data_IF_541697555513
#
_entry.id   IF_541697555513
#
_cell.length_a   1.000
_cell.length_b   1.000
_cell.length_c   1.000
_cell.angle_alpha   90.00
_cell.angle_beta   90.00
_cell.angle_gamma   90.00
#
_symmetry.space_group_name_H-M   'P 1'
#
loop_
_entity.id
_entity.type
_entity.pdbx_description
1 polymer ?
#
# COMPACT_ATOMS: atom_id res chain seq x y z
N UNK A 1 -19.75 -48.87 35.43
CA UNK A 1 -17.85 -50.07 34.61
C UNK A 1 -17.46 -49.34 34.35
N UNK A 2 -16.07 -48.58 34.67
CA UNK A 2 -15.28 -47.56 33.78
C UNK A 2 -13.98 -48.23 33.44
N UNK A 3 -13.63 -47.99 31.63
CA UNK A 3 -12.31 -48.10 31.58
C UNK A 3 -11.81 -47.19 31.59
N UNK A 4 -10.40 -47.01 32.13
CA UNK A 4 -9.24 -46.00 31.95
C UNK A 4 -8.95 -46.44 30.96
N UNK A 5 -8.72 -45.38 30.19
CA UNK A 5 -7.03 -45.29 29.02
C UNK A 5 -6.04 -44.95 29.34
N UNK A 6 -5.06 -45.25 29.16
CA UNK A 6 -4.22 -44.99 30.11
C UNK A 6 -3.52 -43.61 28.85
N UNK A 7 -3.00 -42.50 29.42
CA UNK A 7 -2.28 -41.29 28.79
C UNK A 7 -0.58 -41.82 28.83
N UNK A 8 -0.10 -42.35 27.26
CA UNK A 8 1.18 -42.56 27.28
C UNK A 8 2.16 -40.92 27.34
N UNK A 9 3.03 -40.98 27.95
CA UNK A 9 4.00 -40.14 28.07
C UNK A 9 5.09 -39.90 27.11
N UNK A 10 5.12 -38.79 26.29
CA UNK A 10 6.94 -38.61 26.00
C UNK A 10 7.41 -37.21 26.40
N UNK A 11 8.42 -37.27 27.34
CA UNK A 11 8.98 -36.04 27.79
C UNK A 11 9.77 -35.97 26.40
N UNK A 12 10.13 -34.32 26.29
CA UNK A 12 10.84 -34.04 25.47
C UNK A 12 11.38 -32.83 26.35
N UNK A 13 12.49 -32.75 26.69
CA UNK A 13 13.36 -31.68 27.48
C UNK A 13 13.62 -30.65 25.99
N UNK A 14 13.80 -29.46 26.20
CA UNK A 14 14.37 -28.37 25.39
C UNK A 14 14.67 -27.13 26.53
N UNK A 15 16.31 -27.44 26.56
CA UNK A 15 16.89 -26.39 27.19
C UNK A 15 17.10 -25.06 27.14
N UNK A 16 16.61 -24.16 28.39
CA UNK A 16 16.91 -22.43 27.90
C UNK A 16 18.41 -22.21 27.80
N UNK A 17 18.77 -21.65 26.20
CA UNK A 17 19.69 -21.13 25.94
C UNK A 17 19.29 -19.42 26.16
N UNK A 18 19.58 -18.97 27.30
CA UNK A 18 20.17 -17.19 27.57
C UNK A 18 20.84 -16.81 27.00
N UNK A 19 20.60 -16.04 26.16
CA UNK A 19 21.54 -14.98 25.61
C UNK A 19 22.09 -13.57 25.84
N UNK A 20 22.27 -12.82 26.52
CA UNK A 20 22.40 -11.96 27.23
C UNK A 20 23.04 -10.94 26.22
N UNK A 21 22.29 -9.81 25.42
CA UNK A 21 23.33 -9.18 24.18
C UNK A 21 23.35 -7.61 25.35
N UNK A 22 24.28 -7.21 25.63
CA UNK A 22 24.37 -6.09 26.41
C UNK A 22 24.81 -4.82 25.42
N UNK A 23 23.46 -3.76 25.48
CA UNK A 23 24.08 -2.65 24.58
C UNK A 23 24.49 -1.85 25.25
N UNK A 24 25.91 -1.05 24.66
CA UNK A 24 26.15 0.06 25.50
C UNK A 24 25.65 1.44 24.66
N UNK A 25 25.06 2.40 25.59
CA UNK A 25 24.67 3.66 24.89
C UNK A 25 25.97 4.57 25.10
N UNK A 26 26.23 4.91 23.57
CA UNK A 26 27.08 5.98 23.66
C UNK A 26 26.10 7.48 23.29
N UNK A 27 26.08 8.27 24.01
CA UNK A 27 25.51 9.63 24.04
C UNK A 27 26.81 10.67 23.73
N UNK A 28 26.41 11.70 23.06
CA UNK A 28 26.93 12.80 22.44
C UNK A 28 25.94 13.61 21.61
N UNK A 29 25.94 14.94 22.23
CA UNK A 29 26.22 15.97 23.37
C UNK A 29 26.53 16.53 23.11
N UNK A 30 26.09 17.62 21.67
CA UNK A 30 26.89 19.53 21.96
C UNK A 30 25.80 20.17 21.51
N UNK A 31 24.99 21.32 22.27
CA UNK A 31 25.11 22.31 22.64
C UNK A 31 26.15 23.34 21.95
N UNK A 32 25.27 24.19 21.46
CA UNK A 32 25.65 25.39 20.70
C UNK A 32 24.08 26.39 20.69
N UNK A 33 23.97 26.79 21.46
CA UNK A 33 22.65 28.55 21.62
C UNK A 33 23.63 29.76 20.62
N UNK A 34 22.38 30.33 20.80
CA UNK A 34 23.04 31.91 19.12
C UNK A 34 21.45 32.58 19.94
N UNK A 35 21.30 33.19 20.41
CA UNK A 35 20.12 34.56 20.78
C UNK A 35 19.96 35.06 19.79
N UNK A 36 18.72 35.54 18.99
CA UNK A 36 18.08 36.73 19.15
C UNK A 36 18.74 37.70 18.66
N UNK A 37 17.90 38.87 17.45
CA UNK A 37 18.17 40.28 17.38
C UNK A 37 17.21 40.46 17.09
N UNK A 38 16.19 41.60 17.62
CA UNK A 38 14.99 42.48 16.96
C UNK A 38 15.29 43.84 16.66
N UNK A 39 15.35 44.17 15.43
CA UNK A 39 15.09 45.57 15.06
C UNK A 39 14.34 46.06 13.80
N UNK A 40 12.90 46.22 14.21
CA UNK A 40 12.33 46.92 14.52
C UNK A 40 11.81 47.64 12.82
N UNK A 41 10.56 48.09 12.53
CA UNK A 41 9.56 48.99 12.04
C UNK A 41 9.70 50.04 11.00
N UNK A 42 9.25 49.72 10.08
CA UNK A 42 9.11 50.56 8.73
C UNK A 42 7.70 50.24 7.90
N UNK A 43 6.66 51.10 8.18
CA UNK A 43 5.45 51.41 7.48
C UNK A 43 5.11 51.91 6.74
N UNK A 44 4.17 51.53 5.85
CA UNK A 44 3.62 52.45 4.66
C UNK A 44 4.48 52.10 2.68
N UNK A 45 3.36 51.73 2.36
CA UNK A 45 3.15 52.27 1.33
C UNK A 45 3.32 52.10 -0.21
N UNK A 46 2.24 51.75 -1.12
CA UNK A 46 2.65 51.35 -2.71
C UNK A 46 2.08 49.90 -3.67
N UNK A 47 1.18 50.71 -4.47
CA UNK A 47 0.42 49.72 -5.17
C UNK A 47 0.87 48.75 -6.50
N UNK A 48 0.45 48.14 -6.83
CA UNK A 48 0.36 48.02 -8.33
C UNK A 48 1.22 46.73 -8.99
N UNK A 49 0.87 46.32 -9.76
CA UNK A 49 1.22 45.16 -10.97
C UNK A 49 1.69 43.84 -10.45
N UNK A 50 0.81 42.89 -10.47
CA UNK A 50 1.38 41.41 -10.98
C UNK A 50 1.52 41.98 -12.23
N UNK A 51 2.97 41.33 -12.50
CA UNK A 51 3.31 40.34 -13.49
C UNK A 51 4.95 40.58 -13.58
N UNK A 52 5.28 38.68 -13.42
CA UNK A 52 6.60 38.64 -13.89
C UNK A 52 7.55 36.98 -13.47
N UNK A 53 7.48 35.84 -14.31
CA UNK A 53 8.46 35.29 -14.36
C UNK A 53 8.79 34.02 -12.70
N UNK A 54 8.34 32.94 -12.91
CA UNK A 54 9.50 31.84 -13.23
C UNK A 54 10.30 31.71 -12.04
N UNK A 55 9.84 30.10 -11.58
CA UNK A 55 11.31 29.18 -10.94
C UNK A 55 10.37 27.78 -10.81
N UNK A 56 11.18 27.24 -11.25
CA UNK A 56 11.37 25.72 -10.63
C UNK A 56 10.77 25.59 -9.65
N UNK A 57 10.39 23.99 -9.39
CA UNK A 57 10.56 23.35 -8.17
C UNK A 57 9.86 21.56 -9.66
N UNK A 58 11.14 20.58 -9.05
CA UNK A 58 11.23 19.28 -9.22
C UNK A 58 10.53 18.22 -8.30
N UNK A 59 8.88 19.05 -9.10
CA UNK A 59 7.49 17.67 -8.06
C UNK A 59 7.51 16.72 -8.52
N UNK A 60 7.50 15.43 -8.30
CA UNK A 60 7.81 14.16 -8.41
C UNK A 60 6.48 13.76 -9.48
N UNK A 61 7.31 13.14 -10.88
CA UNK A 61 6.52 12.33 -11.63
C UNK A 61 5.26 11.85 -11.32
N UNK A 62 4.01 12.32 -11.36
CA UNK A 62 2.32 11.83 -10.80
C UNK A 62 2.96 10.42 -11.91
N UNK A 63 2.71 9.38 -11.54
CA UNK A 63 2.36 8.31 -12.56
C UNK A 63 1.58 8.69 -13.76
N UNK A 64 1.66 8.11 -14.47
CA UNK A 64 1.19 8.55 -15.60
C UNK A 64 -0.40 7.96 -15.58
N UNK A 65 -1.25 8.63 -16.40
CA UNK A 65 -2.59 9.13 -15.96
C UNK A 65 -3.22 7.56 -16.76
N UNK A 66 -3.53 6.24 -16.25
CA UNK A 66 -3.97 5.47 -16.84
C UNK A 66 -5.09 5.70 -17.29
N UNK A 67 -5.23 5.14 -18.44
CA UNK A 67 -6.45 5.24 -20.01
C UNK A 67 -7.40 4.18 -19.17
N UNK A 68 -8.26 5.36 -18.88
CA UNK A 68 -9.64 3.79 -18.00
C UNK A 68 -10.41 3.08 -19.06
N UNK A 69 -10.29 3.12 -20.38
CA UNK A 69 -11.05 2.95 -21.44
C UNK A 69 -10.41 1.51 -21.83
N UNK A 70 -8.82 1.36 -21.18
CA UNK A 70 -8.41 -0.49 -21.70
C UNK A 70 -8.47 -0.91 -20.28
N UNK A 71 -9.12 -2.08 -20.24
CA UNK A 71 -9.02 -2.81 -19.14
C UNK A 71 -8.16 -4.09 -19.61
N UNK A 72 -7.39 -4.79 -18.91
CA UNK A 72 -6.74 -5.56 -19.19
C UNK A 72 -7.03 -6.89 -18.40
N UNK A 73 -7.32 -6.29 -17.35
CA UNK A 73 -7.80 -7.59 -16.44
C UNK A 73 -9.00 -7.45 -15.60
N UNK A 74 -10.18 -8.15 -14.80
CA UNK A 74 -11.35 -8.35 -14.17
C UNK A 74 -10.88 -8.98 -12.82
N UNK A 75 -11.14 -8.26 -11.86
CA UNK A 75 -11.02 -9.15 -10.97
C UNK A 75 -12.79 -8.80 -9.89
N UNK A 76 -13.51 -9.81 -9.84
CA UNK A 76 -14.62 -9.93 -9.25
C UNK A 76 -14.84 -10.01 -8.11
N UNK A 77 -15.13 -9.30 -6.71
CA UNK A 77 -15.91 -9.28 -5.32
C UNK A 77 -16.92 -9.40 -5.11
N UNK A 78 -16.77 -9.71 -4.35
CA UNK A 78 -18.35 -9.97 -3.38
C UNK A 78 -19.23 -8.46 -3.48
N UNK A 79 -20.31 -9.00 -3.34
CA UNK A 79 -21.38 -7.88 -3.24
C UNK A 79 -22.08 -6.78 -4.46
N UNK A 80 -21.19 -7.59 -5.58
CA UNK A 80 -21.25 -6.57 -7.19
C UNK A 80 -19.98 -5.54 -7.21
N UNK A 81 -19.11 -5.94 -6.14
CA UNK A 81 -17.56 -5.19 -6.48
C UNK A 81 -17.01 -5.45 -7.57
N UNK A 82 -16.11 -5.02 -8.29
CA UNK A 82 -15.26 -5.04 -9.15
C UNK A 82 -14.25 -4.51 -9.49
N UNK A 83 -13.09 -5.17 -9.57
CA UNK A 83 -11.69 -4.16 -10.07
C UNK A 83 -11.07 -4.49 -11.43
N UNK A 84 -11.64 -3.34 -12.53
CA UNK A 84 -11.09 -3.20 -13.57
C UNK A 84 -9.80 -2.73 -13.36
N UNK A 85 -8.44 -3.86 -13.42
CA UNK A 85 -6.95 -3.57 -14.38
C UNK A 85 -6.74 -2.75 -15.37
N UNK A 86 -6.57 -1.48 -15.32
CA UNK A 86 -6.08 -1.10 -16.43
C UNK A 86 -4.76 -0.80 -17.01
N UNK A 87 -3.65 -0.85 -16.16
CA UNK A 87 -2.42 -0.87 -16.03
C UNK A 87 -1.38 -2.23 -15.11
N UNK A 88 -0.40 -2.33 -15.78
CA UNK A 88 0.25 -3.43 -14.84
C UNK A 88 1.65 -3.07 -14.86
N UNK A 89 2.61 -1.73 -14.55
CA UNK A 89 3.92 -1.32 -15.22
C UNK A 89 5.02 -1.61 -14.27
N UNK A 90 5.87 -2.40 -14.86
CA UNK A 90 7.35 -2.49 -14.50
C UNK A 90 8.12 -1.28 -14.49
N UNK A 91 8.39 -0.67 -13.91
CA UNK A 91 9.27 0.66 -13.72
C UNK A 91 10.88 0.09 -13.49
N UNK A 92 11.33 1.08 -14.24
CA UNK A 92 13.12 0.54 -13.94
C UNK A 92 13.84 1.25 -12.72
N UNK A 93 12.86 1.97 -11.44
CA UNK A 93 13.09 2.05 -10.31
C UNK A 93 12.95 1.12 -9.69
N UNK A 94 12.78 0.11 -9.75
CA UNK A 94 11.89 -1.19 -9.47
C UNK A 94 10.97 -1.52 -8.32
N UNK A 95 9.89 -0.83 -9.45
CA UNK A 95 8.20 -1.25 -8.22
C UNK A 95 7.54 -1.74 -9.88
N UNK A 96 6.33 -2.21 -9.54
CA UNK A 96 5.71 -2.47 -10.18
C UNK A 96 4.44 -1.33 -9.41
N UNK A 97 3.17 -0.54 -10.47
CA UNK A 97 2.48 -0.14 -10.55
C UNK A 97 1.16 -0.59 -10.75
N UNK A 98 0.31 -1.40 -10.50
CA UNK A 98 -0.74 -1.32 -11.19
C UNK A 98 -2.02 -0.51 -10.81
N UNK A 99 -2.54 0.07 -12.03
CA UNK A 99 -4.09 0.85 -11.85
C UNK A 99 -5.42 0.26 -12.28
N UNK A 100 -5.87 1.22 -11.88
CA UNK A 100 -6.97 0.86 -12.54
C UNK A 100 -8.45 1.21 -11.63
N UNK A 101 -9.34 0.86 -12.27
CA UNK A 101 -11.06 1.66 -11.58
C UNK A 101 -11.50 0.16 -10.66
N UNK A 102 -11.57 0.70 -9.38
CA UNK A 102 -12.70 -0.46 -8.41
C UNK A 102 -14.31 0.48 -8.02
N UNK A 103 -15.01 -0.68 -8.46
CA UNK A 103 -16.39 -0.42 -9.23
C UNK A 103 -16.99 -0.96 -8.09
N UNK A 104 -18.77 -0.54 -7.72
CA UNK A 104 -19.80 -1.24 -7.20
C UNK A 104 -20.60 -1.44 -7.91
N UNK A 105 -21.55 -2.84 -8.81
CA UNK A 105 -22.06 -2.30 -9.85
C UNK A 105 -23.51 -2.81 -9.78
N UNK A 106 -23.75 -3.16 -8.02
CA UNK A 106 -25.03 -3.23 -7.35
C UNK A 106 -25.59 -2.06 -7.00
N UNK A 107 -26.85 -2.27 -6.69
CA UNK A 107 -27.44 -0.98 -6.49
C UNK A 107 -27.51 -0.62 -4.73
N UNK A 108 -26.98 -1.36 -3.88
CA UNK A 108 -26.77 -0.94 -2.84
C UNK A 108 -25.22 -0.09 -2.45
N UNK A 109 -24.92 0.54 -1.44
CA UNK A 109 -23.94 0.97 -1.26
C UNK A 109 -23.08 -0.53 -0.52
N UNK A 110 -21.64 -0.86 -0.58
CA UNK A 110 -20.72 -1.74 0.05
C UNK A 110 -20.39 -0.77 1.11
N UNK A 111 -20.34 -1.55 2.65
CA UNK A 111 -19.67 -0.99 3.57
C UNK A 111 -18.05 -2.09 4.16
N UNK A 112 -18.12 -2.78 3.62
CA UNK A 112 -17.38 -4.24 4.34
C UNK A 112 -15.89 -3.97 3.31
N UNK A 113 -15.28 -2.57 3.67
CA UNK A 113 -14.36 -2.43 2.56
C UNK A 113 -13.13 -2.83 3.38
N UNK A 114 -13.13 -3.01 5.29
CA UNK A 114 -11.96 -3.21 6.30
C UNK A 114 -11.51 -4.67 5.70
N UNK A 115 -12.25 -5.22 5.20
CA UNK A 115 -11.81 -6.67 4.69
C UNK A 115 -11.07 -6.69 3.56
N UNK A 116 -10.79 -5.81 2.80
CA UNK A 116 -9.90 -5.71 1.84
C UNK A 116 -8.14 -5.66 2.61
N UNK A 117 -8.22 -4.87 3.54
CA UNK A 117 -6.89 -4.97 4.18
C UNK A 117 -6.50 -6.04 4.94
N UNK A 118 -7.05 -7.03 4.59
CA UNK A 118 -6.65 -8.23 5.43
C UNK A 118 -6.66 -8.48 7.06
N UNK A 119 -5.78 -8.84 7.43
CA UNK A 119 -5.77 -9.14 9.07
C UNK A 119 -4.91 -8.35 9.55
N UNK A 120 -4.53 -7.17 8.66
CA UNK A 120 -4.17 -6.46 9.11
C UNK A 120 -4.81 -5.29 10.09
N UNK A 121 -4.48 -5.63 11.71
CA UNK A 121 -5.64 -4.48 12.54
C UNK A 121 -4.88 -3.37 12.99
N UNK A 122 -4.28 -3.00 12.47
CA UNK A 122 -3.17 -1.44 12.19
C UNK A 122 -3.78 -0.54 11.34
N UNK A 123 -3.91 -1.11 9.81
CA UNK A 123 -4.13 -0.46 8.73
C UNK A 123 -6.19 -0.16 8.47
N UNK A 124 -6.89 -1.59 9.23
CA UNK A 124 -7.88 -1.48 9.47
C UNK A 124 -8.37 -0.14 10.51
N UNK A 125 -7.63 0.43 11.28
CA UNK A 125 -7.71 1.58 12.32
C UNK A 125 -7.37 2.63 11.68
N UNK A 126 -6.10 2.42 11.32
CA UNK A 126 -5.52 4.11 10.77
C UNK A 126 -6.44 4.66 9.80
N UNK A 127 -6.67 3.73 8.43
CA UNK A 127 -7.27 4.37 7.27
C UNK A 127 -8.61 5.13 7.69
N UNK A 128 -9.15 4.71 8.68
CA UNK A 128 -10.62 5.18 8.50
C UNK A 128 -11.35 4.11 7.84
N UNK A 129 -11.36 3.47 7.00
CA UNK A 129 -11.91 2.49 5.64
C UNK A 129 -10.76 1.47 5.25
N UNK A 130 -11.09 0.72 4.11
CA UNK A 130 -10.94 0.18 3.48
C UNK A 130 -9.51 0.28 2.69
N UNK A 131 -8.61 -0.63 2.47
CA UNK A 131 -7.17 -0.76 2.55
C UNK A 131 -6.86 -1.75 1.10
N UNK A 132 -6.04 -1.27 -0.10
CA UNK A 132 -5.54 -2.61 -0.69
C UNK A 132 -4.51 -3.32 -0.34
N UNK A 133 -3.84 -2.62 0.81
CA UNK A 133 -2.38 -3.17 1.40
C UNK A 133 -2.46 -4.25 1.35
N UNK A 134 -3.26 -5.15 1.41
CA UNK A 134 -3.07 -6.87 1.57
C UNK A 134 -3.19 -7.92 0.21
N UNK A 135 -2.99 -6.67 -0.79
CA UNK A 135 -3.03 -6.95 -2.11
C UNK A 135 -1.70 -7.65 -2.29
N UNK A 136 -1.64 -8.97 -3.24
CA UNK A 136 -0.55 -9.16 -3.71
C UNK A 136 -0.43 -9.74 -5.01
N UNK A 137 1.41 -9.97 -5.89
CA UNK A 137 1.19 -10.50 -7.12
C UNK A 137 1.67 -11.87 -6.75
N UNK A 138 1.52 -12.82 -7.52
CA UNK A 138 1.95 -13.71 -7.63
C UNK A 138 2.27 -13.91 -8.89
N UNK A 139 4.32 -14.32 -9.03
CA UNK A 139 4.73 -15.00 -10.56
C UNK A 139 4.21 -16.08 -10.81
N UNK A 140 3.20 -16.67 -12.25
CA UNK A 140 2.82 -17.42 -12.56
C UNK A 140 3.98 -18.82 -13.01
N UNK A 141 5.05 -18.66 -13.06
CA UNK A 141 6.07 -19.78 -13.50
C UNK A 141 7.04 -19.65 -12.36
N UNK A 142 7.14 -18.81 -11.38
CA UNK A 142 8.17 -19.08 -10.19
C UNK A 142 7.34 -19.26 -8.67
N UNK A 143 5.95 -18.50 -8.80
CA UNK A 143 5.33 -19.15 -7.75
C UNK A 143 5.35 -17.81 -6.53
N UNK A 144 6.38 -17.20 -7.02
CA UNK A 144 6.96 -16.17 -5.96
C UNK A 144 5.63 -14.89 -5.54
N UNK A 145 5.33 -15.17 -4.55
CA UNK A 145 4.56 -14.05 -4.09
C UNK A 145 5.41 -12.75 -3.59
N UNK A 146 4.62 -11.74 -4.37
CA UNK A 146 4.94 -10.48 -3.56
C UNK A 146 3.79 -9.87 -3.35
N UNK A 147 4.02 -9.07 -2.02
CA UNK A 147 3.14 -7.92 -1.59
C UNK A 147 3.19 -6.34 -1.36
N UNK A 148 1.90 -5.64 -1.57
CA UNK A 148 2.20 -4.07 -1.53
C UNK A 148 3.29 -3.88 -0.85
N UNK A 149 4.10 -2.44 -1.32
CA UNK A 149 5.10 -2.11 -0.80
C UNK A 149 4.74 -1.40 0.51
N UNK A 150 5.52 -0.82 0.99
CA UNK A 150 5.36 -0.29 2.30
C UNK A 150 6.10 0.81 2.48
N UNK A 151 6.01 2.26 2.70
CA UNK A 151 6.91 3.34 3.50
C UNK A 151 7.85 3.05 4.65
N UNK A 152 8.49 4.37 4.76
CA UNK A 152 9.32 3.85 6.30
C UNK A 152 8.22 4.30 7.34
N UNK A 153 7.14 4.47 7.22
CA UNK A 153 5.81 4.67 8.14
C UNK A 153 5.51 3.29 8.28
N UNK A 154 5.78 2.41 7.73
CA UNK A 154 4.86 0.87 7.69
C UNK A 154 3.50 0.82 6.92
N UNK A 155 2.97 2.14 6.07
CA UNK A 155 2.11 2.19 5.73
C UNK A 155 2.13 1.72 4.40
N UNK A 156 1.31 1.21 3.89
CA UNK A 156 0.66 0.83 2.22
C UNK A 156 0.95 1.31 0.94
N UNK A 157 2.06 1.20 0.02
CA UNK A 157 1.81 2.27 -1.11
C UNK A 157 0.65 1.76 -2.04
N UNK A 158 -0.26 1.99 -2.13
CA UNK A 158 -1.83 1.92 -2.45
C UNK A 158 -2.82 3.06 -2.13
N UNK A 159 -3.58 2.72 -2.77
CA UNK A 159 -4.82 3.49 -2.20
C UNK A 159 -5.56 2.93 -0.78
N UNK A 160 -5.82 3.93 -0.30
CA UNK A 160 -6.48 3.44 1.33
C UNK A 160 -7.69 4.05 1.85
N UNK A 161 -8.32 4.08 3.14
CA UNK A 161 -9.27 5.37 3.38
C UNK A 161 -10.87 5.06 2.81
N UNK A 162 -10.67 3.69 2.01
CA UNK A 162 -12.05 3.62 1.42
C UNK A 162 -13.22 3.07 2.64
N UNK A 163 -13.70 3.87 2.63
CA UNK A 163 -14.81 3.60 4.34
C UNK A 163 -16.00 3.41 3.14
N UNK A 164 -16.22 3.15 2.21
CA UNK A 164 -17.45 2.56 1.73
C UNK A 164 -17.26 2.71 0.21
N UNK A 165 -18.00 2.21 -0.81
CA UNK A 165 -18.02 2.20 -1.97
C UNK A 165 -20.03 2.42 -2.50
N UNK A 166 -19.89 3.67 -2.99
CA UNK A 166 -21.80 3.68 -3.19
C UNK A 166 -22.59 2.87 -4.28
N UNK A 167 -23.53 2.85 -4.57
CA UNK A 167 -24.03 2.33 -5.26
C UNK A 167 -23.45 2.76 -6.90
N UNK A 168 -23.32 1.67 -8.03
CA UNK A 168 -22.56 2.83 -9.00
C UNK A 168 -21.44 3.33 -9.32
N UNK A 169 -21.03 3.52 -7.45
CA UNK A 169 -19.59 4.33 -7.46
C UNK A 169 -18.13 3.72 -8.32
N UNK A 170 -17.48 4.41 -8.86
CA UNK A 170 -16.23 4.14 -9.13
C UNK A 170 -15.18 4.98 -8.67
N UNK A 171 -14.13 4.09 -8.10
CA UNK A 171 -12.93 4.79 -7.67
C UNK A 171 -11.93 4.60 -8.64
N UNK A 172 -10.83 5.08 -8.66
CA UNK A 172 -9.13 5.17 -9.19
C UNK A 172 -8.72 4.68 -7.90
N UNK A 173 -7.83 3.97 -7.82
CA UNK A 173 -6.65 3.11 -7.29
C UNK A 173 -5.90 2.26 -7.49
N UNK A 174 -4.60 2.68 -7.19
CA UNK A 174 -3.76 2.65 -7.85
C UNK A 174 -2.76 1.64 -5.96
N UNK A 175 -2.08 0.57 -7.05
CA UNK A 175 -1.17 -0.28 -6.03
C UNK A 175 0.31 -0.50 -6.67
N UNK A 176 0.90 -0.47 -5.36
CA UNK A 176 2.38 -0.46 -5.59
C UNK A 176 3.16 -1.83 -5.16
N UNK A 177 3.88 -3.09 -5.94
CA UNK A 177 4.60 -4.28 -5.78
C UNK A 177 6.25 -3.44 -5.77
N UNK A 178 7.01 -4.64 -4.62
CA UNK A 178 8.49 -4.61 -5.50
C UNK A 178 8.73 -5.43 -6.94
N UNK A 179 9.53 -4.69 -7.92
CA UNK A 179 9.23 -5.32 -9.14
C UNK A 179 9.78 -6.85 -9.43
N UNK A 180 9.00 -7.74 -9.87
CA UNK A 180 9.78 -9.25 -10.18
C UNK A 180 10.84 -9.04 -10.93
N UNK A 181 11.76 -10.09 -11.52
CA UNK A 181 12.84 -10.38 -12.05
C UNK A 181 12.36 -9.71 -13.73
N UNK A 182 12.76 -9.34 -14.60
CA UNK A 182 12.42 -9.28 -15.99
C UNK A 182 11.79 -10.05 -16.93
N UNK A 183 12.49 -11.75 -16.56
CA UNK A 183 11.72 -12.41 -16.84
C UNK A 183 10.43 -13.49 -16.44
N UNK A 184 10.05 -12.36 -15.55
CA UNK A 184 8.20 -12.52 -14.96
C UNK A 184 7.41 -11.68 -16.14
N UNK A 185 6.78 -12.11 -16.67
CA UNK A 185 6.28 -11.63 -17.50
C UNK A 185 4.37 -11.58 -16.96
N UNK A 186 4.08 -12.66 -16.74
CA UNK A 186 3.00 -12.62 -16.15
C UNK A 186 2.21 -13.21 -14.61
N UNK A 187 1.55 -12.31 -14.17
CA UNK A 187 1.24 -12.55 -13.22
C UNK A 187 0.17 -12.85 -12.58
N UNK A 188 -0.41 -13.25 -11.40
CA UNK A 188 -1.86 -13.42 -10.61
C UNK A 188 -1.78 -12.69 -9.60
N UNK A 189 -2.73 -11.47 -10.07
CA UNK A 189 -3.37 -10.20 -9.01
C UNK A 189 -4.22 -11.20 -8.05
N UNK A 190 -4.15 -10.70 -6.68
CA UNK A 190 -5.00 -11.36 -5.33
C UNK A 190 -5.49 -10.22 -4.80
N UNK A 191 -6.78 -10.24 -4.44
CA UNK A 191 -6.78 -9.14 -3.47
C UNK A 191 -8.04 -9.38 -2.47
N UNK A 192 -7.77 -9.69 -1.19
CA UNK A 192 -9.27 -10.47 -0.22
C UNK A 192 -10.38 -10.22 -0.38
N UNK A 193 -10.90 -11.17 -1.17
CA UNK A 193 -12.46 -11.24 -1.20
C UNK A 193 -12.84 -10.87 -2.35
N UNK A 194 -11.69 -10.59 -3.88
CA UNK A 194 -11.95 -10.87 -4.82
C UNK A 194 -11.37 -12.05 -5.18
N UNK A 195 -11.91 -12.50 -6.23
CA UNK A 195 -11.08 -13.27 -7.41
C UNK A 195 -9.72 -13.03 -8.04
N UNK A 196 -8.88 -14.05 -8.09
CA UNK A 196 -7.91 -13.80 -8.62
C UNK A 196 -7.80 -13.27 -10.13
N UNK A 197 -6.99 -12.45 -10.70
CA UNK A 197 -7.24 -12.55 -12.14
C UNK A 197 -5.47 -12.22 -12.32
N UNK A 198 -5.10 -12.93 -13.51
CA UNK A 198 -4.22 -12.91 -14.46
C UNK A 198 -3.51 -11.39 -15.38
N UNK A 199 -2.43 -10.86 -15.29
CA UNK A 199 -2.14 -9.97 -15.94
C UNK A 199 -1.30 -10.03 -16.34
N UNK A 200 -0.46 -9.95 -17.72
CA UNK A 200 0.39 -9.42 -18.20
C UNK A 200 1.34 -8.03 -17.66
N UNK A 201 2.72 -8.37 -17.48
CA UNK A 201 3.31 -6.83 -17.19
C UNK A 201 4.23 -6.32 -18.21
N UNK A 202 4.03 -4.33 -18.43
CA UNK A 202 4.79 -4.07 -19.11
C UNK A 202 5.53 -3.80 -18.19
N UNK A 203 6.13 -3.44 -19.40
CA UNK A 203 7.88 -2.33 -19.12
C UNK A 203 7.69 -0.93 -19.53
N UNK A 204 8.02 0.16 -18.59
CA UNK A 204 7.84 1.90 -18.79
C UNK A 204 9.39 2.15 -18.79
#
# INVERSE_FOLDING_TARGET
MSRKISRLGRAAAAGSAAVALAFTLSACSDDGGGKDDKSSSGEQGGSDSSDSSDSSDEQGKQPEQADDSKVIATLNGQAGMAFDVTSATRDSSGFVTVNGVLKNTSDSGFRHTSSWAGGDLELQKADGGGSLGAATLVDKKDNKRYYTLRDTEDAPLTTTGISSVDAGEKLRVFIQFPAPPKKSTEMDLQIPTFQSASLALTDS
#
